data_IF_628001100968
#
_entry.id   IF_628001100968
#
_cell.length_a   1.000
_cell.length_b   1.000
_cell.length_c   1.000
_cell.angle_alpha   90.00
_cell.angle_beta   90.00
_cell.angle_gamma   90.00
#
_symmetry.space_group_name_H-M   'P 1'
#
loop_
_entity.id
_entity.type
_entity.pdbx_description
1 polymer ?
#
# COMPACT_ATOMS: atom_id res chain seq x y z
N UNK A 1 18.51 -0.46 6.73
CA UNK A 1 17.56 0.79 6.17
C UNK A 1 18.21 1.71 5.94
N UNK A 2 18.93 2.39 5.15
CA UNK A 2 19.89 3.53 5.35
C UNK A 2 18.91 4.54 4.40
N UNK A 3 18.50 5.46 5.57
CA UNK A 3 17.69 6.15 5.24
C UNK A 3 18.45 7.69 5.11
N UNK A 4 19.58 7.49 4.07
CA UNK A 4 20.60 8.57 3.86
C UNK A 4 20.65 9.91 3.27
N UNK A 5 19.22 10.19 2.66
CA UNK A 5 18.67 11.21 2.26
C UNK A 5 17.84 12.09 2.40
N UNK A 6 16.77 11.58 3.37
CA UNK A 6 15.55 12.65 4.37
C UNK A 6 14.65 12.41 3.64
N UNK A 7 14.76 11.80 2.49
CA UNK A 7 13.41 11.71 1.63
C UNK A 7 12.43 10.59 2.27
N UNK A 8 11.10 10.85 2.32
CA UNK A 8 10.07 9.57 2.33
C UNK A 8 9.17 9.12 1.19
N UNK A 9 9.61 8.27 0.91
CA UNK A 9 8.75 7.15 -0.10
C UNK A 9 7.46 6.16 0.50
N UNK A 10 6.74 6.05 -0.65
CA UNK A 10 5.33 5.45 -1.32
C UNK A 10 6.23 4.19 -1.58
N UNK A 11 6.07 3.01 -0.97
CA UNK A 11 6.21 1.53 -1.60
C UNK A 11 4.74 0.91 -1.90
N UNK A 12 4.33 0.98 -3.13
CA UNK A 12 2.76 0.54 -3.58
C UNK A 12 3.06 -1.17 -4.33
N UNK A 13 2.87 -2.23 -3.98
CA UNK A 13 3.54 -3.46 -4.21
C UNK A 13 2.37 -3.75 -5.23
N UNK A 14 0.84 -2.70 -4.63
CA UNK A 14 -0.53 -2.77 -5.86
C UNK A 14 0.08 -2.45 -7.38
N UNK A 15 1.38 -2.08 -7.66
CA UNK A 15 1.53 -1.18 -8.63
C UNK A 15 3.24 -1.56 -9.41
N UNK A 16 3.93 -2.24 -8.23
CA UNK A 16 5.39 -2.24 -8.48
C UNK A 16 6.46 -0.76 -8.62
N UNK A 17 5.57 -0.02 -7.70
CA UNK A 17 6.13 1.56 -7.84
C UNK A 17 6.62 2.00 -6.37
N UNK A 18 7.56 2.61 -6.60
CA UNK A 18 8.33 3.24 -5.37
C UNK A 18 8.23 5.08 -5.78
N UNK A 19 7.20 5.82 -5.21
CA UNK A 19 7.13 7.20 -5.27
C UNK A 19 7.74 8.19 -4.04
N UNK A 20 8.69 8.86 -4.32
CA UNK A 20 8.97 9.99 -3.53
C UNK A 20 7.62 10.94 -3.19
N UNK A 21 7.54 11.05 -1.70
CA UNK A 21 6.26 11.68 -1.25
C UNK A 21 6.50 12.97 -0.42
N UNK A 22 8.14 13.09 0.35
CA UNK A 22 8.08 14.01 1.17
C UNK A 22 9.74 14.74 0.92
N UNK A 23 10.18 15.34 0.83
CA UNK A 23 11.71 15.66 1.26
C UNK A 23 12.17 15.61 2.15
N UNK A 24 11.38 15.83 3.32
CA UNK A 24 11.51 15.58 4.75
C UNK A 24 10.74 15.27 6.03
N UNK A 25 10.49 14.16 7.19
CA UNK A 25 9.15 14.13 7.67
C UNK A 25 8.61 15.22 8.77
N UNK A 26 9.00 16.74 8.28
CA UNK A 26 8.85 17.91 8.85
C UNK A 26 7.30 17.82 9.15
N UNK A 27 6.34 17.43 8.03
CA UNK A 27 5.07 17.40 7.89
C UNK A 27 3.99 15.96 7.85
N UNK A 28 4.93 14.79 7.74
CA UNK A 28 4.17 13.67 7.37
C UNK A 28 2.99 13.14 8.40
N UNK A 29 3.44 13.59 9.45
CA UNK A 29 2.16 13.02 10.16
C UNK A 29 1.06 13.61 10.08
N UNK A 30 0.79 15.37 9.86
CA UNK A 30 0.15 16.36 9.16
C UNK A 30 -0.27 15.51 7.93
N UNK A 31 0.05 15.63 7.27
CA UNK A 31 -0.25 15.41 5.73
C UNK A 31 -0.73 14.61 5.63
N UNK A 32 -0.17 13.39 5.92
CA UNK A 32 -0.95 11.56 5.93
C UNK A 32 -2.22 11.73 6.92
N UNK A 33 -2.50 12.33 8.12
CA UNK A 33 -3.55 12.44 9.02
C UNK A 33 -4.63 13.03 8.26
N UNK A 34 -4.39 13.89 6.76
CA UNK A 34 -5.57 14.36 5.97
C UNK A 34 -5.95 13.39 4.73
N UNK A 35 -7.58 13.45 4.82
CA UNK A 35 -8.21 12.44 4.02
C UNK A 35 -7.74 13.13 2.17
N UNK A 36 -7.80 14.06 1.97
CA UNK A 36 -6.95 14.84 0.66
C UNK A 36 -6.30 14.38 0.13
N UNK A 37 -5.02 14.50 1.29
CA UNK A 37 -3.56 14.18 0.78
C UNK A 37 -3.06 12.49 0.48
N UNK A 38 -4.28 11.68 1.65
CA UNK A 38 -4.54 9.96 1.15
C UNK A 38 -4.84 9.52 -0.17
N UNK A 39 -5.76 10.36 -0.60
CA UNK A 39 -6.48 10.21 -1.56
C UNK A 39 -5.50 10.52 -2.79
N UNK A 40 -5.39 11.49 -2.86
CA UNK A 40 -4.12 12.27 -4.03
C UNK A 40 -2.83 11.57 -4.00
N UNK A 41 -2.22 11.47 -3.06
CA UNK A 41 -0.74 10.62 -3.11
C UNK A 41 -0.28 9.63 -2.74
N UNK A 42 -1.56 8.83 -1.62
CA UNK A 42 -1.35 7.64 -1.05
C UNK A 42 -1.81 6.63 -1.72
N UNK A 43 -2.36 6.73 -3.08
CA UNK A 43 -3.50 6.33 -3.44
C UNK A 43 -4.31 5.06 -2.16
N UNK A 44 -4.95 5.66 -1.97
CA UNK A 44 -6.08 5.14 -0.13
C UNK A 44 -7.02 4.44 -1.03
N UNK A 45 -7.73 4.64 -2.27
CA UNK A 45 -8.77 3.85 -3.01
C UNK A 45 -8.46 2.39 -3.10
N UNK A 46 -8.98 1.64 -3.19
CA UNK A 46 -10.34 1.45 -2.49
C UNK A 46 -10.07 1.12 -1.16
N UNK A 47 -9.19 0.92 -0.02
CA UNK A 47 -8.93 0.82 1.06
C UNK A 47 -10.37 1.25 2.19
N UNK A 48 -10.72 2.44 2.03
CA UNK A 48 -11.47 2.56 2.63
C UNK A 48 -12.96 1.86 2.97
N UNK A 49 -12.90 1.65 1.73
CA UNK A 49 -14.66 0.40 1.31
C UNK A 49 -14.00 -0.54 1.48
N UNK A 50 -13.00 -1.05 1.68
CA UNK A 50 -12.26 -2.56 1.82
C UNK A 50 -12.55 -2.40 3.56
N UNK A 51 -12.01 -1.56 4.10
CA UNK A 51 -12.21 -1.55 5.67
C UNK A 51 -13.44 -1.32 6.32
N UNK A 52 -14.23 -0.90 5.80
CA UNK A 52 -15.93 -0.81 5.64
C UNK A 52 -16.67 -2.13 5.61
N UNK A 53 -15.70 -3.03 4.48
CA UNK A 53 -16.62 -4.59 4.62
C UNK A 53 -15.80 -5.63 5.06
N UNK A 54 -14.46 -5.36 5.40
CA UNK A 54 -13.58 -6.59 6.12
C UNK A 54 -12.87 -6.37 7.40
N UNK A 55 -13.11 -4.93 7.78
CA UNK A 55 -12.76 -4.61 8.73
C UNK A 55 -11.55 -4.00 9.15
N UNK A 56 -10.82 -3.17 9.80
CA UNK A 56 -9.58 -2.55 9.78
C UNK A 56 -8.45 -4.18 9.69
N UNK A 57 -7.23 -3.91 9.26
CA UNK A 57 -6.44 -5.14 9.28
C UNK A 57 -5.74 -4.94 10.37
N UNK A 58 -5.15 -6.28 11.17
CA UNK A 58 -4.54 -6.21 11.93
C UNK A 58 -3.29 -5.91 11.89
N UNK A 59 -1.63 -5.27 12.95
CA UNK A 59 -0.50 -4.98 12.68
C UNK A 59 -0.05 -5.94 11.81
N UNK A 60 -0.21 -7.08 11.98
CA UNK A 60 0.58 -8.27 10.65
C UNK A 60 -0.15 -8.38 9.68
N UNK A 61 -1.35 -7.90 8.78
CA UNK A 61 -1.95 -7.60 8.11
C UNK A 61 -2.05 -6.98 7.30
N UNK A 62 -2.31 -6.69 6.33
CA UNK A 62 -2.68 -5.71 4.87
C UNK A 62 -3.94 -5.98 4.10
N UNK A 63 -4.48 -5.08 3.19
CA UNK A 63 -5.16 -5.25 2.10
C UNK A 63 -4.52 -5.40 1.22
N UNK A 64 -4.78 -6.73 0.57
CA UNK A 64 -4.00 -7.62 -0.76
C UNK A 64 -5.07 -8.19 -1.72
N UNK A 65 -4.72 -8.27 -3.01
CA UNK A 65 -5.57 -8.31 -3.98
C UNK A 65 -5.19 -9.81 -4.42
N UNK A 66 -6.58 -10.59 -4.28
CA UNK A 66 -6.76 -12.14 -4.33
C UNK A 66 -7.27 -12.28 -5.92
N UNK A 67 -7.15 -12.71 -6.93
CA UNK A 67 -5.65 -13.04 -7.44
C UNK A 67 -5.02 -11.45 -7.31
N UNK A 68 -3.72 -11.44 -7.38
CA UNK A 68 -2.69 -10.66 -7.13
C UNK A 68 -2.79 -9.82 -8.78
N UNK A 69 -2.51 -8.31 -8.75
CA UNK A 69 -3.01 -7.60 -9.65
C UNK A 69 -1.87 -7.48 -10.99
N UNK A 70 -0.39 -7.63 -10.48
CA UNK A 70 0.05 -7.54 -10.97
C UNK A 70 0.36 -9.43 -12.37
N UNK A 71 -0.36 -10.21 -11.46
CA UNK A 71 -0.54 -11.11 -12.31
C UNK A 71 -1.99 -11.15 -13.29
N UNK A 72 -2.61 -10.06 -13.51
CA UNK A 72 -3.93 -10.00 -14.44
C UNK A 72 -5.21 -9.84 -13.02
N UNK A 73 -4.99 -10.15 -12.10
CA UNK A 73 -6.07 -10.58 -11.09
C UNK A 73 -6.99 -8.47 -11.60
N UNK A 74 -8.43 -8.71 -11.32
CA UNK A 74 -9.18 -7.76 -11.22
C UNK A 74 -9.10 -6.91 -10.21
N UNK A 75 -8.94 -5.32 -10.38
CA UNK A 75 -8.76 -4.47 -9.76
C UNK A 75 -10.31 -3.90 -9.22
N UNK A 76 -10.72 -4.85 -8.05
CA UNK A 76 -11.99 -4.29 -7.15
C UNK A 76 -11.87 -5.05 -6.29
N UNK A 77 -12.89 -3.81 -5.53
CA UNK A 77 -12.55 -4.13 -4.35
C UNK A 77 -13.19 -5.52 -3.53
N UNK A 78 -14.22 -6.33 -4.29
CA UNK A 78 -14.16 -7.29 -3.83
C UNK A 78 -13.23 -8.26 -4.00
N UNK A 79 -12.21 -7.93 -4.68
CA UNK A 79 -11.11 -8.94 -4.70
C UNK A 79 -9.92 -8.90 -3.86
N UNK A 80 -10.01 -7.73 -2.52
CA UNK A 80 -9.34 -7.36 -1.59
C UNK A 80 -9.71 -8.27 -0.22
N UNK A 81 -8.69 -8.55 0.10
CA UNK A 81 -8.94 -9.63 1.27
C UNK A 81 -7.67 -8.97 2.32
N UNK A 82 -8.00 -9.31 3.68
CA UNK A 82 -7.02 -9.48 4.71
C UNK A 82 -6.18 -10.28 4.71
N UNK A 83 -4.87 -10.01 4.65
CA UNK A 83 -3.72 -11.04 4.03
C UNK A 83 -2.51 -10.43 5.37
N UNK A 84 -1.87 -11.71 5.71
CA UNK A 84 -0.61 -11.09 6.42
C UNK A 84 0.60 -10.54 5.63
N UNK A 85 0.95 -9.20 6.20
CA UNK A 85 1.99 -8.65 5.03
C UNK A 85 2.88 -8.84 4.04
N UNK A 86 3.90 -10.10 5.45
CA UNK A 86 4.92 -10.38 4.97
C UNK A 86 4.73 -11.07 4.09
N UNK A 87 3.79 -12.03 4.39
CA UNK A 87 3.99 -13.27 3.32
C UNK A 87 3.21 -12.67 1.94
N UNK A 88 2.39 -11.53 1.72
CA UNK A 88 1.68 -10.78 0.68
C UNK A 88 3.21 -10.32 -0.12
N UNK A 89 3.67 -9.38 0.65
CA UNK A 89 5.05 -9.20 0.16
C UNK A 89 5.96 -9.72 -0.84
N UNK A 90 6.40 -11.21 0.38
CA UNK A 90 7.43 -12.08 -0.70
C UNK A 90 6.55 -13.02 -1.41
N UNK A 91 4.91 -12.85 -1.72
CA UNK A 91 4.50 -14.01 -2.57
C UNK A 91 4.59 -13.43 -3.91
N UNK A 92 4.34 -11.70 -3.35
CA UNK A 92 4.25 -10.55 -4.59
C UNK A 92 5.77 -10.74 -5.37
N UNK A 93 6.79 -10.57 -5.12
CA UNK A 93 8.29 -10.50 -5.23
C UNK A 93 8.61 -11.77 -5.72
N UNK A 94 8.00 -13.03 -5.42
CA UNK A 94 8.66 -14.05 -6.34
C UNK A 94 7.35 -14.35 -7.63
N UNK A 95 6.67 -13.44 -7.56
CA UNK A 95 5.52 -13.58 -8.53
C UNK A 95 5.98 -12.62 -9.74
N UNK A 96 5.75 -11.30 -9.02
CA UNK A 96 5.77 -10.26 -10.25
C UNK A 96 7.03 -9.15 -10.06
N UNK A 97 8.53 -10.08 -9.68
CA UNK A 97 9.77 -8.90 -9.03
C UNK A 97 9.99 -8.33 -7.74
N UNK A 98 11.23 -8.51 -7.65
CA UNK A 98 11.32 -7.51 -6.19
C UNK A 98 10.96 -5.88 -6.69
N UNK A 99 10.55 -5.35 -5.88
CA UNK A 99 10.88 -3.23 -6.46
C UNK A 99 11.76 -3.13 -5.26
#
# INVERSE_FOLDING_TARGET
MNWSDGYVRLLNYRYGIVKTIFFSFEFFFEDTAYDGYREENLMWNPYQEAAKKLGTPAYEECFGYVPILALGGPEKVENLKKVKLKEHILLFSALAGAI
#
